data_IF_429920219997
#
_entry.id   IF_429920219997
#
_cell.length_a   1.000
_cell.length_b   1.000
_cell.length_c   1.000
_cell.angle_alpha   90.00
_cell.angle_beta   90.00
_cell.angle_gamma   90.00
#
_symmetry.space_group_name_H-M   'P 1'
#
loop_
_entity.id
_entity.type
_entity.pdbx_description
1 polymer ?
#
# COMPACT_ATOMS: atom_id res chain seq x y z
N UNK A 1 12.94 -3.82 16.26
CA UNK A 1 14.12 -2.72 16.77
C UNK A 1 13.81 -1.82 15.43
N UNK A 2 14.05 -0.34 16.00
CA UNK A 2 13.77 0.76 14.85
C UNK A 2 14.91 0.30 13.85
N UNK A 3 15.06 -0.13 12.65
CA UNK A 3 15.77 0.19 11.47
C UNK A 3 15.96 1.65 11.14
N UNK A 4 17.06 2.08 11.03
CA UNK A 4 17.46 3.73 10.45
C UNK A 4 16.29 3.36 9.03
N UNK A 5 15.64 4.66 8.77
CA UNK A 5 15.37 4.89 7.71
C UNK A 5 15.96 5.13 6.64
N UNK A 6 16.14 4.04 5.92
CA UNK A 6 17.06 4.38 4.23
C UNK A 6 16.23 5.33 3.22
N UNK A 7 17.39 5.97 2.83
CA UNK A 7 17.07 7.00 1.85
C UNK A 7 17.47 6.80 0.50
N UNK A 8 16.50 7.01 -0.34
CA UNK A 8 16.84 6.04 -1.65
C UNK A 8 16.90 7.49 -2.57
N UNK A 9 17.51 6.60 -4.32
CA UNK A 9 17.95 7.25 -5.05
C UNK A 9 16.64 7.19 -5.60
N UNK A 10 16.82 8.35 -6.52
CA UNK A 10 15.29 8.26 -8.00
C UNK A 10 15.89 7.16 -8.51
N UNK A 11 17.19 6.21 -8.88
CA UNK A 11 17.36 5.28 -9.40
C UNK A 11 16.76 3.99 -8.87
N UNK A 12 16.87 3.86 -7.72
CA UNK A 12 16.67 2.81 -6.83
C UNK A 12 14.95 2.76 -6.99
N UNK A 13 14.74 3.94 -6.79
CA UNK A 13 12.90 3.94 -6.84
C UNK A 13 12.39 3.34 -8.18
N UNK A 14 13.14 3.86 -8.94
CA UNK A 14 12.50 3.73 -10.32
C UNK A 14 12.80 2.07 -11.02
N UNK A 15 14.31 1.88 -10.23
CA UNK A 15 13.78 -0.01 -10.48
C UNK A 15 12.74 -0.73 -9.97
N UNK A 16 12.29 -0.18 -8.89
CA UNK A 16 10.97 -0.84 -7.79
C UNK A 16 9.48 -0.84 -8.84
N UNK A 17 9.80 0.35 -9.65
CA UNK A 17 8.50 0.14 -10.45
C UNK A 17 7.71 -0.85 -10.71
N UNK A 18 8.69 -1.92 -11.43
CA UNK A 18 7.83 -2.88 -12.23
C UNK A 18 7.14 -4.11 -10.77
N UNK A 19 7.99 -4.10 -9.64
CA UNK A 19 7.55 -4.76 -8.65
C UNK A 19 6.22 -4.32 -7.85
N UNK A 20 6.26 -2.70 -8.08
CA UNK A 20 4.90 -1.66 -7.34
C UNK A 20 3.92 -1.96 -8.27
N UNK A 21 3.98 -2.08 -9.80
CA UNK A 21 3.02 -2.65 -10.76
C UNK A 21 2.36 -3.75 -10.75
N UNK A 22 2.76 -4.48 -10.43
CA UNK A 22 3.09 -6.07 -9.84
C UNK A 22 1.82 -6.26 -8.58
N UNK A 23 2.32 -5.80 -7.61
CA UNK A 23 1.85 -5.67 -6.40
C UNK A 23 0.27 -5.40 -6.49
N UNK A 24 0.16 -3.55 -7.06
CA UNK A 24 -0.96 -2.80 -6.93
C UNK A 24 -1.89 -3.74 -8.42
N UNK A 25 -1.67 -4.49 -9.35
CA UNK A 25 -2.51 -5.43 -10.22
C UNK A 25 -3.26 -6.59 -8.73
N UNK A 26 -2.82 -7.16 -8.53
CA UNK A 26 -3.55 -7.58 -7.25
C UNK A 26 -3.84 -6.88 -6.60
N UNK A 27 -3.45 -5.74 -5.86
CA UNK A 27 -4.57 -5.03 -4.89
C UNK A 27 -5.56 -4.68 -5.70
N UNK A 28 -5.70 -4.06 -6.45
CA UNK A 28 -6.71 -3.47 -7.34
C UNK A 28 -7.74 -4.68 -7.25
N UNK A 29 -7.13 -6.02 -7.81
CA UNK A 29 -8.43 -7.04 -8.13
C UNK A 29 -8.78 -7.43 -6.34
N UNK A 30 -8.24 -7.66 -5.49
CA UNK A 30 -8.50 -7.90 -4.00
C UNK A 30 -9.24 -6.91 -3.79
N UNK A 31 -9.02 -5.52 -4.03
CA UNK A 31 -10.11 -4.66 -3.93
C UNK A 31 -11.78 -4.55 -4.68
N UNK A 32 -11.56 -4.99 -5.18
CA UNK A 32 -12.50 -4.67 -6.42
C UNK A 32 -13.63 -6.72 -5.97
N UNK A 33 -12.76 -7.33 -5.45
CA UNK A 33 -13.45 -8.73 -5.02
C UNK A 33 -14.08 -8.43 -3.39
N UNK A 34 -13.63 -7.70 -2.61
CA UNK A 34 -14.10 -7.12 -1.44
C UNK A 34 -15.01 -5.91 -1.66
N UNK A 35 -14.81 -5.67 -2.20
CA UNK A 35 -16.20 -4.66 -2.73
C UNK A 35 -17.29 -5.24 -3.12
N UNK A 36 -17.85 -6.19 -4.33
CA UNK A 36 -18.68 -6.73 -4.53
C UNK A 36 -19.15 -7.94 -3.64
N UNK A 37 -18.26 -8.16 -2.48
CA UNK A 37 -18.35 -9.57 -1.22
C UNK A 37 -19.51 -8.55 -0.69
N UNK A 38 -18.09 -7.44 0.01
CA UNK A 38 -18.86 -6.48 1.24
C UNK A 38 -20.09 -6.06 0.70
N UNK A 39 -20.59 -5.56 -0.59
CA UNK A 39 -21.99 -5.21 -0.91
C UNK A 39 -22.74 -6.46 -0.96
N UNK A 40 -22.55 -7.74 -1.14
CA UNK A 40 -23.23 -8.95 -1.27
C UNK A 40 -23.91 -8.98 0.21
N UNK A 41 -22.75 -8.64 0.85
CA UNK A 41 -22.99 -9.19 2.51
C UNK A 41 -24.34 -7.98 3.50
N UNK A 42 -24.07 -6.45 3.16
CA UNK A 42 -24.77 -5.72 3.47
C UNK A 42 -26.29 -5.78 2.65
N UNK A 43 -26.65 -6.45 1.65
CA UNK A 43 -27.71 -6.55 1.19
C UNK A 43 -28.32 -7.97 1.70
N UNK A 44 -27.56 -8.64 2.41
CA UNK A 44 -27.88 -9.51 3.19
C UNK A 44 -28.42 -9.28 4.61
N UNK A 45 -28.04 -8.03 4.88
CA UNK A 45 -27.63 -7.62 6.58
C UNK A 45 -26.86 -8.11 6.99
N UNK A 46 -25.87 -8.56 6.41
CA UNK A 46 -24.29 -9.07 7.42
C UNK A 46 -23.22 -7.95 7.83
N UNK A 47 -22.77 -7.96 8.34
CA UNK A 47 -22.18 -6.98 8.82
C UNK A 47 -20.91 -7.31 9.45
N UNK A 48 -19.78 -7.19 8.92
CA UNK A 48 -18.11 -7.68 9.42
C UNK A 48 -17.57 -6.53 10.33
N UNK A 49 -17.00 -7.04 11.30
CA UNK A 49 -15.95 -6.37 12.09
C UNK A 49 -14.60 -6.53 11.24
N UNK A 50 -13.89 -6.05 10.37
CA UNK A 50 -12.81 -5.82 9.84
C UNK A 50 -11.65 -5.79 11.00
N UNK A 51 -11.72 -5.35 11.75
CA UNK A 51 -10.81 -5.49 13.15
C UNK A 51 -10.58 -6.47 13.72
N UNK A 52 -11.87 -7.68 13.90
CA UNK A 52 -11.54 -8.83 14.19
C UNK A 52 -10.74 -9.23 14.23
N UNK A 53 -9.76 -10.28 15.25
CA UNK A 53 -8.78 -11.38 15.07
C UNK A 53 -9.09 -12.51 15.65
N UNK A 54 -8.21 -13.48 15.45
CA UNK A 54 -8.33 -14.54 15.98
C UNK A 54 -9.65 -15.54 16.37
N UNK A 55 -10.04 -15.90 17.62
CA UNK A 55 -11.24 -16.45 18.04
C UNK A 55 -12.97 -16.06 17.71
N UNK A 56 -12.74 -14.30 17.34
CA UNK A 56 -13.50 -13.12 17.15
C UNK A 56 -14.11 -13.31 15.72
N UNK A 57 -12.87 -13.84 15.00
CA UNK A 57 -13.08 -13.33 13.66
C UNK A 57 -13.48 -14.68 13.46
N UNK A 58 -13.05 -15.59 13.61
CA UNK A 58 -13.44 -17.20 13.62
C UNK A 58 -15.19 -17.55 13.54
N UNK A 59 -15.12 -17.32 14.86
CA UNK A 59 -16.96 -16.64 16.05
C UNK A 59 -17.61 -16.82 14.48
N UNK A 60 -17.40 -15.45 13.74
CA UNK A 60 -17.65 -14.48 13.24
C UNK A 60 -18.42 -15.05 11.71
N UNK A 61 -17.40 -15.92 10.90
CA UNK A 61 -17.33 -16.76 10.02
C UNK A 61 -18.33 -17.75 10.16
N UNK A 62 -18.00 -18.53 11.25
CA UNK A 62 -18.81 -19.78 11.44
C UNK A 62 -20.47 -19.29 11.78
N UNK A 63 -21.15 -18.20 11.62
CA UNK A 63 -22.41 -17.71 12.06
C UNK A 63 -23.08 -17.11 11.19
N UNK A 64 -24.85 -17.58 10.68
CA UNK A 64 -25.28 -17.47 9.80
C UNK A 64 -25.89 -18.64 9.19
N UNK A 65 -26.28 -18.57 8.08
CA UNK A 65 -26.48 -19.70 7.02
C UNK A 65 -25.57 -20.04 6.25
N UNK A 66 -25.34 -21.61 5.42
CA UNK A 66 -24.03 -21.77 4.71
C UNK A 66 -23.60 -20.92 4.16
N UNK A 67 -24.21 -20.66 2.81
CA UNK A 67 -24.30 -19.20 1.89
C UNK A 67 -23.37 -18.18 2.63
N UNK A 68 -23.75 -17.53 3.67
CA UNK A 68 -23.32 -16.32 4.05
C UNK A 68 -22.06 -16.93 4.74
N UNK A 69 -21.57 -17.65 5.48
CA UNK A 69 -20.60 -18.06 6.21
C UNK A 69 -19.71 -18.21 4.95
N UNK A 70 -19.70 -19.18 4.32
CA UNK A 70 -19.21 -19.05 2.64
C UNK A 70 -18.57 -17.43 2.46
N UNK A 71 -19.33 -16.45 2.27
CA UNK A 71 -18.98 -15.48 1.68
C UNK A 71 -18.43 -14.55 2.80
N UNK A 72 -18.27 -14.62 4.12
CA UNK A 72 -18.01 -14.08 5.14
C UNK A 72 -16.12 -14.64 5.29
N UNK A 73 -15.94 -16.21 4.69
CA UNK A 73 -14.52 -16.41 5.26
C UNK A 73 -13.87 -16.12 3.54
N UNK A 74 -14.52 -16.25 2.46
CA UNK A 74 -14.00 -15.38 1.39
C UNK A 74 -13.33 -14.42 1.61
N UNK A 75 -14.63 -12.99 1.76
CA UNK A 75 -13.95 -11.81 2.88
C UNK A 75 -12.65 -11.24 3.49
N UNK A 76 -12.98 -12.22 4.51
CA UNK A 76 -11.47 -13.02 5.57
C UNK A 76 -10.52 -13.00 4.72
N UNK A 77 -10.06 -14.28 3.70
CA UNK A 77 -9.20 -14.30 3.04
C UNK A 77 -8.46 -13.35 1.76
N UNK A 78 -9.76 -12.38 1.24
CA UNK A 78 -9.31 -11.60 0.66
C UNK A 78 -8.73 -10.41 1.45
N UNK A 79 -9.59 -10.29 2.42
CA UNK A 79 -9.08 -9.18 3.19
C UNK A 79 -7.27 -9.53 3.98
N UNK A 80 -7.27 -10.10 4.41
CA UNK A 80 -5.61 -10.53 4.65
C UNK A 80 -4.54 -10.83 3.35
N UNK A 81 -4.86 -11.37 2.60
CA UNK A 81 -4.17 -11.45 0.56
C UNK A 81 -4.01 -9.95 -0.03
N UNK A 82 -5.06 -8.67 1.26
CA UNK A 82 -4.77 -7.70 0.78
C UNK A 82 -4.00 -6.91 1.68
N UNK A 83 -3.86 -7.01 2.71
CA UNK A 83 -2.95 -6.86 3.80
C UNK A 83 -1.24 -7.34 3.44
N UNK A 84 -1.06 -8.47 3.08
CA UNK A 84 0.04 -8.94 2.66
C UNK A 84 0.55 -8.18 1.28
N UNK A 85 -0.39 -7.81 0.45
CA UNK A 85 0.12 -7.29 -0.74
C UNK A 85 0.81 -5.80 -0.17
N UNK A 86 -0.06 -5.24 0.14
CA UNK A 86 0.62 -3.87 1.29
C UNK A 86 1.59 -3.91 1.73
N UNK A 87 1.83 -5.18 3.16
CA UNK A 87 3.15 -5.36 3.30
C UNK A 87 4.22 -5.66 2.86
N UNK A 88 3.90 -6.12 1.09
CA UNK A 88 5.14 -6.44 0.78
C UNK A 88 5.48 -4.92 0.07
N UNK A 89 5.34 -3.75 -0.33
CA UNK A 89 4.92 -2.29 -0.75
C UNK A 89 6.34 -1.97 0.79
N UNK A 90 5.50 -1.94 1.91
CA UNK A 90 5.99 -1.35 3.05
C UNK A 90 7.51 -2.33 2.92
N UNK A 91 7.58 -3.74 2.74
CA UNK A 91 8.95 -4.45 2.75
C UNK A 91 10.28 -3.84 1.41
N UNK A 92 9.38 -3.21 0.43
CA UNK A 92 10.51 -2.47 -0.44
C UNK A 92 10.87 -1.27 -0.09
N UNK A 93 10.82 -0.50 1.37
CA UNK A 93 10.46 0.41 1.33
C UNK A 93 9.78 1.28 1.74
N UNK A 94 8.65 1.39 0.56
CA UNK A 94 8.13 2.49 0.61
C UNK A 94 6.60 2.80 1.72
N UNK A 95 5.96 4.01 1.79
CA UNK A 95 4.56 3.95 2.48
C UNK A 95 3.67 4.32 1.51
N UNK A 96 2.66 3.53 1.66
CA UNK A 96 1.38 3.58 1.27
C UNK A 96 0.43 4.80 0.83
N UNK A 97 0.39 6.10 0.88
CA UNK A 97 -0.43 7.00 1.07
C UNK A 97 -1.71 7.43 0.49
N UNK A 98 -2.44 6.41 -0.63
CA UNK A 98 -3.64 6.24 -0.72
C UNK A 98 -3.95 5.15 -1.64
N UNK A 99 -4.62 3.76 -1.37
CA UNK A 99 -4.62 2.97 -1.84
C UNK A 99 -5.39 3.31 -3.31
N UNK A 100 -6.57 3.75 -3.63
CA UNK A 100 -7.12 4.28 -4.63
C UNK A 100 -6.15 4.86 -6.09
N UNK A 101 -5.52 5.70 -4.94
CA UNK A 101 -4.76 6.36 -6.58
C UNK A 101 -3.53 5.58 -6.94
N UNK A 102 -3.24 4.84 -5.87
CA UNK A 102 -1.84 4.03 -6.31
C UNK A 102 -0.78 4.68 -5.94
N UNK A 103 -0.80 5.77 -4.87
CA UNK A 103 0.51 6.49 -4.14
C UNK A 103 0.99 5.95 -3.21
N UNK A 104 2.56 5.96 -3.65
CA UNK A 104 3.73 5.22 -2.66
C UNK A 104 4.82 6.47 -2.68
N UNK A 105 5.32 6.51 -1.60
CA UNK A 105 6.29 7.74 -1.07
C UNK A 105 7.58 6.58 -0.36
N UNK A 106 8.51 7.20 -0.80
CA UNK A 106 10.17 6.71 -0.75
C UNK A 106 10.68 7.51 -0.39
N UNK A 107 11.26 7.61 1.50
CA UNK A 107 12.28 8.97 1.25
C UNK A 107 13.63 8.98 1.49
N UNK A 108 14.09 10.06 0.81
CA UNK A 108 14.95 10.55 0.07
C UNK A 108 15.57 11.52 1.01
N UNK A 109 16.76 12.28 0.41
CA UNK A 109 17.04 13.37 0.81
C UNK A 109 17.28 14.56 -0.75
N UNK A 110 17.08 15.43 -0.18
CA UNK A 110 17.69 16.64 -0.96
C UNK A 110 18.36 17.65 -0.73
N UNK A 111 19.88 18.01 -1.16
CA UNK A 111 20.60 19.18 0.21
C UNK A 111 20.42 18.69 1.36
N UNK A 112 20.27 18.16 1.86
CA UNK A 112 20.41 17.21 3.09
C UNK A 112 19.33 17.69 3.86
N UNK A 113 18.11 17.99 3.38
CA UNK A 113 17.17 17.90 3.98
C UNK A 113 16.23 16.54 3.34
N UNK A 114 15.00 16.25 4.41
CA UNK A 114 14.59 14.72 4.24
C UNK A 114 13.27 15.37 3.43
N UNK A 115 13.07 14.12 2.23
CA UNK A 115 11.96 14.51 1.89
C UNK A 115 11.56 13.38 1.16
N UNK A 116 9.93 13.22 0.29
CA UNK A 116 9.44 11.64 -0.04
C UNK A 116 9.52 11.96 -1.65
N UNK A 117 10.23 10.81 -2.12
CA UNK A 117 10.07 10.82 -3.60
C UNK A 117 8.71 10.01 -3.84
N UNK A 118 7.43 10.43 -4.97
CA UNK A 118 6.27 10.34 -4.90
C UNK A 118 6.31 9.70 -6.02
N UNK A 119 5.01 8.35 -5.61
CA UNK A 119 5.22 7.56 -7.23
C UNK A 119 3.84 7.25 -7.22
N UNK A 120 2.93 7.52 -8.77
CA UNK A 120 1.88 7.12 -8.53
C UNK A 120 1.56 5.79 -9.99
N UNK A 121 0.66 4.98 -9.52
CA UNK A 121 0.44 3.98 -10.46
C UNK A 121 0.27 4.64 -11.36
N UNK A 122 0.48 4.02 -12.49
CA UNK A 122 0.57 4.96 -13.83
C UNK A 122 2.20 5.19 -14.47
N UNK A 123 2.40 5.84 -13.64
CA UNK A 123 3.89 6.15 -13.89
C UNK A 123 4.98 5.50 -14.22
N UNK A 124 5.32 5.84 -15.68
CA UNK A 124 6.45 5.03 -16.30
C UNK A 124 7.96 4.89 -15.56
N UNK A 125 8.57 6.28 -14.90
CA UNK A 125 9.21 6.81 -13.97
C UNK A 125 8.95 7.60 -13.01
N UNK A 126 9.68 7.89 -12.71
CA UNK A 126 9.75 8.57 -10.97
C UNK A 126 9.85 9.98 -11.21
N UNK A 127 9.46 10.72 -11.52
CA UNK A 127 9.25 12.48 -11.49
C UNK A 127 8.82 13.51 -10.45
N UNK A 128 8.53 12.77 -9.70
CA UNK A 128 8.04 13.88 -8.29
C UNK A 128 8.34 13.82 -7.28
N UNK A 129 8.39 14.52 -6.18
CA UNK A 129 9.09 14.52 -4.87
C UNK A 129 8.12 15.57 -4.08
N UNK A 130 8.00 15.13 -2.56
CA UNK A 130 7.31 16.88 -2.13
C UNK A 130 8.12 16.79 -0.73
N UNK A 131 7.89 17.70 -0.11
CA UNK A 131 8.52 17.79 1.54
C UNK A 131 7.76 16.79 2.28
N UNK A 132 8.11 16.72 3.60
CA UNK A 132 7.54 15.60 4.27
C UNK A 132 6.48 15.73 5.01
N UNK A 133 6.26 17.34 5.05
CA UNK A 133 5.00 17.49 5.72
C UNK A 133 3.69 17.81 4.62
N UNK A 134 4.30 17.43 3.01
CA UNK A 134 3.05 17.92 1.80
C UNK A 134 2.71 16.65 1.66
N UNK A 135 2.24 16.65 0.58
CA UNK A 135 1.09 15.27 -0.17
C UNK A 135 1.30 15.65 -1.26
N UNK A 136 0.66 14.45 -2.34
CA UNK A 136 0.35 14.78 -3.30
C UNK A 136 0.23 16.24 -4.48
N UNK A 137 -0.47 16.97 -3.44
CA UNK A 137 -1.11 17.93 -4.48
C UNK A 137 0.25 19.18 -4.44
N UNK A 138 1.76 18.99 -3.25
CA UNK A 138 2.90 19.47 -3.62
C UNK A 138 3.71 19.18 -4.34
N UNK A 139 3.52 18.19 -4.78
CA UNK A 139 4.28 17.43 -6.10
C UNK A 139 5.50 18.33 -6.65
N UNK A 140 6.28 18.24 -6.53
CA UNK A 140 7.57 18.70 -7.42
C UNK A 140 7.98 17.76 -8.47
N UNK A 141 8.64 18.59 -9.54
CA UNK A 141 9.48 17.78 -10.25
C UNK A 141 10.72 17.33 -10.10
N UNK A 142 11.32 15.81 -10.38
CA UNK A 142 12.74 15.69 -9.60
C UNK A 142 13.59 16.78 -10.57
N UNK A 143 14.66 16.94 -9.45
CA UNK A 143 15.90 17.41 -9.85
C UNK A 143 17.21 16.79 -9.36
N UNK A 144 18.66 17.58 -9.96
CA UNK A 144 19.71 16.88 -9.76
C UNK A 144 19.80 17.20 -8.11
N UNK A 145 19.62 18.04 -7.73
CA UNK A 145 19.72 18.11 -6.15
C UNK A 145 19.68 17.41 -5.24
N UNK A 146 18.50 16.17 -5.50
CA UNK A 146 18.00 14.94 -4.49
C UNK A 146 19.11 14.21 -4.80
N UNK A 147 19.24 13.43 -3.48
CA UNK A 147 20.56 12.29 -3.04
C UNK A 147 20.64 11.30 -4.64
N UNK A 148 21.90 11.24 -5.18
CA UNK A 148 22.59 10.49 -6.52
C UNK A 148 22.78 8.97 -5.96
N UNK A 149 23.01 9.16 -4.34
CA UNK A 149 23.92 7.70 -3.82
C UNK A 149 23.15 7.06 -2.58
N UNK A 150 22.87 6.15 -2.28
CA UNK A 150 22.42 5.61 -1.16
C UNK A 150 22.93 5.68 0.18
N UNK A 151 22.00 6.05 0.95
CA UNK A 151 22.38 6.66 2.37
C UNK A 151 22.85 5.30 2.91
N UNK A 152 23.99 5.03 3.32
CA UNK A 152 24.15 3.69 4.57
C UNK A 152 24.56 4.67 5.57
N UNK A 153 24.14 3.55 6.65
CA UNK A 153 24.49 4.01 7.97
C UNK A 153 25.20 2.55 8.12
N UNK A 154 26.55 3.18 8.38
CA UNK A 154 27.65 2.36 8.91
C UNK A 154 27.51 1.94 10.55
#
# INVERSE_FOLDING_TARGET
MATAREHFTVGEVEALIPALERIFVQVLQLRAGLRALGQKLDRAGVKLDRQAEGAEAESEIESGPPAVRQAKAVFRGLDEALSDELERIRALGGEVKDVDLGLVDFPSTRNGEEILLCWKLGEKSLGYWHSVDGGFASRRPIDAQITSAPSRLD
#
